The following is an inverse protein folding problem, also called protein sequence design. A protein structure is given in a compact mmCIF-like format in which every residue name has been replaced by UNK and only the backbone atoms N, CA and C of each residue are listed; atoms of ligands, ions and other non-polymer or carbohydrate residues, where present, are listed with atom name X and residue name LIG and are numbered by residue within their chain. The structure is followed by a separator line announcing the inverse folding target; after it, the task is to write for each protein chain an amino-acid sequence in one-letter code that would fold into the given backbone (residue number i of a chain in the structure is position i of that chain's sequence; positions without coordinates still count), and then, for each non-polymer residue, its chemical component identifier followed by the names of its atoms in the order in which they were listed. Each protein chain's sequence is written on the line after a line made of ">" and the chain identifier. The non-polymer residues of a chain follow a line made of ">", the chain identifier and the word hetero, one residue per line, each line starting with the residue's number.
data_IF_035100341084
#
_entry.id   IF_035100341084
#
_cell.length_a   1.000
_cell.length_b   1.000
_cell.length_c   1.000
_cell.angle_alpha   90.00
_cell.angle_beta   90.00
_cell.angle_gamma   90.00
#
_symmetry.space_group_name_H-M   'P 1'
#
loop_
_entity.id
_entity.type
_entity.pdbx_description
1 polymer ?
#
# COMPACT_ATOMS: atom_id res chain seq x y z
N UNK A 1 -17.61 -11.74 6.88
CA UNK A 1 -16.51 -11.81 6.84
C UNK A 1 -16.41 -10.93 5.62
N UNK A 2 -14.61 -10.62 5.61
CA UNK A 2 -14.02 -9.93 4.84
C UNK A 2 -13.55 -10.55 3.65
N UNK A 3 -13.19 -10.18 2.47
CA UNK A 3 -12.63 -10.88 0.88
C UNK A 3 -11.72 -9.40 0.73
N UNK A 4 -10.86 -9.59 0.09
CA UNK A 4 -9.96 -8.40 -1.43
C UNK A 4 -9.98 -8.44 -2.44
N UNK A 5 -10.50 -8.18 -3.33
CA UNK A 5 -10.58 -8.50 -4.56
C UNK A 5 -9.50 -7.45 -5.54
N UNK A 6 -9.60 -8.01 -6.42
CA UNK A 6 -8.53 -7.31 -7.73
C UNK A 6 -9.76 -6.60 -8.76
N UNK A 7 -9.59 -5.43 -8.74
CA UNK A 7 -10.25 -4.68 -10.17
C UNK A 7 -8.83 -4.33 -10.92
N UNK A 8 -9.15 -4.72 -12.40
CA UNK A 8 -8.31 -4.38 -13.29
C UNK A 8 -8.09 -3.12 -14.31
N UNK A 9 -9.69 -2.42 -13.91
CA UNK A 9 -9.86 -1.46 -14.30
C UNK A 9 -11.00 -0.19 -13.29
N UNK A 10 -10.85 0.71 -12.99
CA UNK A 10 -11.99 1.39 -12.05
C UNK A 10 -13.59 1.54 -12.71
N UNK A 11 -13.57 0.56 -13.98
CA UNK A 11 -14.89 0.03 -13.91
C UNK A 11 -15.05 -1.49 -13.80
N UNK A 12 -14.08 -1.97 -13.42
CA UNK A 12 -14.49 -3.37 -12.79
C UNK A 12 -15.54 -3.77 -12.09
N UNK A 13 -16.46 -5.18 -12.64
CA UNK A 13 -17.99 -5.33 -12.71
C UNK A 13 -17.19 -6.10 -11.32
N UNK A 14 -16.22 -6.83 -10.72
CA UNK A 14 -16.24 -7.95 -9.61
C UNK A 14 -16.91 -7.18 -8.70
N UNK A 15 -17.90 -8.26 -8.47
CA UNK A 15 -19.04 -8.39 -7.55
C UNK A 15 -18.83 -9.98 -7.08
N UNK A 16 -19.20 -9.77 -5.66
CA UNK A 16 -19.25 -11.03 -5.05
C UNK A 16 -20.93 -11.00 -4.52
N UNK A 17 -21.43 -11.98 -4.39
CA UNK A 17 -23.06 -12.21 -4.28
C UNK A 17 -23.49 -12.11 -2.84
N UNK A 18 -23.45 -10.98 -2.26
CA UNK A 18 -24.08 -11.13 -0.86
C UNK A 18 -23.05 -10.07 -0.02
N UNK A 19 -22.63 -9.38 -0.58
CA UNK A 19 -20.85 -8.30 -0.18
C UNK A 19 -21.12 -6.86 -0.65
N UNK A 20 -21.05 -6.58 0.38
CA UNK A 20 -20.92 -4.83 -0.02
C UNK A 20 -19.65 -4.42 -0.44
N UNK A 21 -19.85 -3.38 -1.48
CA UNK A 21 -17.97 -3.49 -2.16
C UNK A 21 -17.78 -1.95 -1.72
N UNK A 22 -16.32 -2.12 -0.92
CA UNK A 22 -15.26 -1.17 -0.73
C UNK A 22 -14.27 -1.14 -1.76
N UNK A 23 -14.55 0.24 -2.27
CA UNK A 23 -13.45 0.88 -3.58
C UNK A 23 -12.62 1.91 -2.72
N UNK A 24 -11.28 1.51 -2.88
CA UNK A 24 -10.98 2.20 -1.98
C UNK A 24 -9.14 2.96 -2.64
N UNK A 25 -9.58 2.72 -3.87
CA UNK A 25 -8.58 3.65 -4.70
C UNK A 25 -8.24 5.20 -5.37
N UNK A 26 -10.20 5.15 -5.60
CA UNK A 26 -9.87 6.63 -6.09
C UNK A 26 -10.92 7.39 -4.95
N UNK A 27 -10.10 8.40 -5.17
CA UNK A 27 -10.64 9.55 -4.06
C UNK A 27 -12.13 10.44 -4.20
N UNK A 28 -12.59 9.84 -5.59
CA UNK A 28 -14.05 9.90 -5.70
C UNK A 28 -15.16 8.96 -5.48
N UNK A 29 -14.56 8.06 -4.83
CA UNK A 29 -15.16 6.61 -3.89
C UNK A 29 -15.97 7.10 -2.99
N UNK A 30 -16.93 6.47 -2.27
CA UNK A 30 -17.53 6.39 -1.11
C UNK A 30 -15.93 6.14 0.16
N UNK A 31 -15.08 5.21 0.03
CA UNK A 31 -14.45 4.91 0.55
C UNK A 31 -12.88 5.60 0.22
N UNK A 32 -12.86 6.80 -0.80
CA UNK A 32 -11.50 7.43 -0.72
C UNK A 32 -10.77 7.83 -0.17
N UNK A 33 -11.78 7.61 1.20
CA UNK A 33 -10.67 8.69 2.55
C UNK A 33 -9.90 7.73 3.18
N UNK A 34 -9.88 6.29 2.43
CA UNK A 34 -9.01 5.61 3.39
C UNK A 34 -7.97 4.89 2.16
N UNK A 35 -7.88 5.73 1.18
CA UNK A 35 -6.71 5.71 0.14
C UNK A 35 -5.67 6.42 0.91
N UNK A 36 -3.97 5.52 0.64
CA UNK A 36 -2.95 6.24 0.98
C UNK A 36 -2.48 7.79 0.55
N UNK A 37 -3.43 7.99 -0.69
CA UNK A 37 -3.19 9.39 -1.39
C UNK A 37 -4.07 10.18 -0.05
N UNK A 38 -5.08 10.34 0.13
CA UNK A 38 -5.91 11.07 1.30
C UNK A 38 -5.23 10.72 3.08
N UNK A 39 -5.03 9.67 3.38
CA UNK A 39 -4.39 9.42 4.83
C UNK A 39 -3.08 10.21 5.09
N UNK A 40 -3.17 10.98 6.29
CA UNK A 40 -2.15 11.54 6.97
C UNK A 40 -1.68 11.36 8.28
N UNK A 41 -0.55 11.16 8.44
CA UNK A 41 -0.10 11.31 9.98
C UNK A 41 -0.95 12.69 10.89
N UNK A 42 -0.26 12.92 12.16
CA UNK A 42 -0.26 13.85 13.16
C UNK A 42 0.46 14.87 12.92
N UNK A 43 1.38 15.07 11.88
CA UNK A 43 2.00 16.15 10.99
C UNK A 43 1.05 16.46 9.82
N UNK A 44 0.17 15.59 9.16
CA UNK A 44 -0.33 16.19 8.00
C UNK A 44 0.51 15.90 7.00
N UNK A 45 1.34 14.87 6.91
CA UNK A 45 2.37 13.93 5.71
C UNK A 45 1.24 13.41 5.06
N UNK A 46 0.99 13.12 3.88
CA UNK A 46 0.42 11.90 3.09
C UNK A 46 1.28 10.43 3.49
N UNK A 47 0.24 10.07 3.75
CA UNK A 47 0.77 7.91 3.86
C UNK A 47 1.74 7.72 2.57
N UNK A 48 0.94 7.92 1.21
CA UNK A 48 1.96 7.92 -0.30
C UNK A 48 3.61 8.38 0.10
N UNK A 49 3.68 9.33 0.28
CA UNK A 49 4.28 10.06 0.58
C UNK A 49 5.87 9.31 1.27
N UNK A 50 5.08 8.91 2.85
CA UNK A 50 6.11 8.46 3.32
C UNK A 50 6.53 7.30 3.38
N UNK A 51 5.68 6.63 2.41
CA UNK A 51 6.27 5.56 2.05
C UNK A 51 7.05 5.63 1.01
N UNK A 52 6.57 6.68 -0.53
CA UNK A 52 7.77 6.33 -1.46
C UNK A 52 8.76 6.93 -1.53
N UNK A 53 9.06 7.83 -0.27
CA UNK A 53 10.20 8.78 -0.05
C UNK A 53 11.12 7.75 0.68
N UNK A 54 10.76 7.09 1.94
CA UNK A 54 11.06 6.27 2.86
C UNK A 54 12.35 5.26 1.57
N UNK A 55 11.95 5.10 0.20
CA UNK A 55 13.09 4.11 -0.09
C UNK A 55 14.06 4.60 -0.83
N UNK A 56 15.76 4.08 -0.86
CA UNK A 56 16.65 4.75 -1.53
C UNK A 56 16.85 4.01 -2.73
N UNK A 57 17.71 4.87 -3.59
CA UNK A 57 17.95 4.39 -5.18
C UNK A 57 18.95 4.86 -5.39
N UNK A 58 20.04 4.03 -5.63
CA UNK A 58 21.63 4.66 -6.42
C UNK A 58 21.49 5.58 -6.72
N UNK A 59 20.60 5.66 -7.69
CA UNK A 59 20.60 7.42 -8.22
C UNK A 59 18.90 7.20 -9.03
N UNK A 60 18.26 8.69 -8.86
CA UNK A 60 17.59 9.05 -9.63
C UNK A 60 17.65 9.20 -10.52
N UNK A 61 16.67 9.45 -11.60
CA UNK A 61 16.54 9.56 -13.10
C UNK A 61 16.17 11.23 -13.19
N UNK A 62 16.25 12.33 -13.70
CA UNK A 62 15.16 13.47 -13.94
C UNK A 62 13.64 13.02 -13.95
N UNK A 63 12.72 13.76 -13.19
CA UNK A 63 11.86 13.22 -12.89
C UNK A 63 10.85 14.51 -12.99
N UNK A 64 9.55 14.14 -13.38
CA UNK A 64 8.41 14.99 -14.15
C UNK A 64 7.30 14.33 -13.50
N UNK A 65 6.49 14.44 -12.47
CA UNK A 65 5.10 13.85 -11.93
C UNK A 65 4.56 14.76 -12.48
N UNK A 66 2.93 14.34 -12.68
CA UNK A 66 1.89 15.24 -12.90
C UNK A 66 0.81 14.57 -12.19
N UNK A 67 -0.66 15.73 -11.61
CA UNK A 67 -1.33 15.51 -10.13
C UNK A 67 -1.93 14.32 -10.61
N UNK A 68 -2.61 14.14 -12.00
CA UNK A 68 -2.80 12.92 -12.58
C UNK A 68 -2.53 12.72 -14.44
N UNK A 69 -3.34 11.70 -14.69
CA UNK A 69 -3.27 11.54 -15.70
C UNK A 69 -3.95 12.46 -17.05
N UNK A 70 -5.51 13.07 -16.11
CA UNK A 70 -6.14 14.10 -16.64
C UNK A 70 -5.67 15.66 -16.18
N UNK A 71 -4.64 16.07 -15.43
CA UNK A 71 -4.17 17.43 -14.85
C UNK A 71 -2.94 17.19 -14.98
N UNK A 72 -2.36 18.07 -15.93
CA UNK A 72 -1.52 18.08 -16.30
C UNK A 72 -0.54 19.08 -15.09
N UNK A 73 -1.45 19.92 -13.89
CA UNK A 73 -0.07 20.36 -13.04
C UNK A 73 0.66 19.51 -12.54
N UNK A 74 1.70 20.53 -12.44
CA UNK A 74 3.61 19.50 -11.97
C UNK A 74 3.24 19.24 -10.62
N UNK A 75 2.87 17.87 -9.71
CA UNK A 75 3.45 18.04 -8.57
C UNK A 75 4.66 17.98 -7.90
N UNK A 76 5.27 17.26 -9.13
CA UNK A 76 6.51 16.57 -8.23
C UNK A 76 8.01 16.74 -9.90
N UNK A 77 8.81 18.00 -9.23
CA UNK A 77 9.92 17.81 -10.43
C UNK A 77 11.17 17.84 -9.47
N UNK A 78 12.48 16.85 -10.19
CA UNK A 78 13.32 16.55 -9.61
C UNK A 78 14.65 16.27 -10.77
N UNK A 79 15.77 16.47 -11.00
CA UNK A 79 16.77 16.89 -11.47
C UNK A 79 17.18 15.15 -11.16
N UNK A 80 18.26 15.02 -11.98
CA UNK A 80 18.97 13.66 -11.50
C UNK A 80 19.68 13.86 -10.61
N UNK A 81 19.38 12.77 -10.16
CA UNK A 81 20.52 12.60 -8.52
C UNK A 81 21.03 11.65 -8.04
N UNK A 82 22.23 11.35 -7.36
CA UNK A 82 22.98 10.44 -6.70
C UNK A 82 22.55 10.43 -5.19
N UNK A 83 21.92 9.40 -5.07
CA UNK A 83 21.39 9.26 -3.44
C UNK A 83 22.25 8.54 -2.65
N UNK A 84 23.27 7.74 -3.23
CA UNK A 84 24.21 6.58 -2.42
C UNK A 84 25.50 6.61 -3.75
N UNK A 85 26.68 7.40 -2.59
CA UNK A 85 27.55 7.43 -3.02
C UNK A 85 28.91 6.22 -3.20
N UNK A 86 30.07 6.33 -3.80
CA UNK A 86 30.78 5.25 -4.43
C UNK A 86 31.58 4.45 -2.88
N UNK A 87 30.87 4.91 -1.41
CA UNK A 87 31.23 4.19 -0.05
C UNK A 87 30.32 3.54 0.33
N UNK A 88 28.98 3.69 -0.14
CA UNK A 88 27.28 3.28 0.23
C UNK A 88 27.04 4.27 0.62
N UNK A 89 27.05 5.26 1.64
CA UNK A 89 26.74 6.53 2.12
C UNK A 89 25.75 7.22 1.58
N UNK A 90 24.61 7.51 2.22
CA UNK A 90 23.51 8.45 1.88
C UNK A 90 23.94 9.93 1.44
N UNK A 91 23.96 10.48 0.57
CA UNK A 91 24.22 12.26 -0.13
C UNK A 91 23.54 12.97 0.75
N UNK A 92 23.90 14.22 0.32
CA UNK A 92 22.68 15.38 1.06
C UNK A 92 21.79 15.10 -0.56
N UNK A 93 21.80 15.17 -1.58
CA UNK A 93 20.86 14.97 -2.32
C UNK A 93 19.70 14.28 -1.69
N UNK A 94 19.79 12.57 -1.32
CA UNK A 94 19.20 11.47 -0.83
C UNK A 94 18.03 12.63 0.38
N UNK A 95 18.72 13.43 1.46
CA UNK A 95 18.22 13.69 2.27
C UNK A 95 17.43 14.79 2.11
N UNK A 96 17.68 15.30 1.53
CA UNK A 96 16.92 17.03 0.82
C UNK A 96 15.55 15.87 0.10
N UNK A 97 16.21 15.21 -1.20
CA UNK A 97 14.96 14.83 -1.65
C UNK A 97 13.78 13.85 -0.74
N UNK A 98 14.16 13.19 -0.12
CA UNK A 98 13.38 12.43 1.12
C UNK A 98 12.43 13.25 1.76
N UNK A 99 13.21 14.58 1.96
CA UNK A 99 12.07 15.62 3.16
C UNK A 99 11.61 16.58 2.65
N UNK A 100 11.91 16.88 1.36
CA UNK A 100 11.37 17.28 0.77
C UNK A 100 9.92 16.77 0.06
N UNK A 101 9.96 15.17 -0.25
CA UNK A 101 9.06 14.65 -0.93
C UNK A 101 7.84 14.24 0.28
N UNK A 102 8.89 13.91 1.46
CA UNK A 102 7.42 13.34 3.34
C UNK A 102 6.83 14.65 3.57
N UNK A 103 7.42 15.88 2.97
CA UNK A 103 6.79 17.36 3.51
C UNK A 103 5.65 17.68 2.47
N UNK A 104 5.78 17.06 1.23
CA UNK A 104 4.99 17.73 0.04
C UNK A 104 3.23 17.35 0.10
N UNK A 105 2.82 18.25 -0.32
CA UNK A 105 1.37 18.71 -0.06
C UNK A 105 0.64 17.95 -0.74
N UNK A 106 0.80 17.33 -2.29
CA UNK A 106 -0.07 16.18 -2.86
C UNK A 106 0.69 15.05 -2.43
N UNK A 107 0.36 13.46 -2.98
CA UNK A 107 0.68 12.34 -2.66
C UNK A 107 1.56 12.57 -4.27
N UNK A 108 3.07 11.58 -4.03
CA UNK A 108 3.47 11.92 -5.45
C UNK A 108 3.49 9.99 -5.23
N UNK A 109 3.15 9.11 -6.15
CA UNK A 109 3.02 7.81 -6.32
C UNK A 109 4.31 7.19 -6.94
N UNK A 110 5.20 7.81 -7.84
CA UNK A 110 6.02 7.54 -8.80
C UNK A 110 7.07 8.21 -8.82
N UNK A 111 7.70 8.77 -7.24
CA UNK A 111 9.00 10.00 -7.71
C UNK A 111 10.05 9.95 -8.56
N UNK A 112 10.53 8.48 -8.28
CA UNK A 112 11.53 8.34 -9.35
C UNK A 112 11.04 7.90 -11.45
N UNK A 113 9.82 8.02 -11.30
CA UNK A 113 9.31 7.04 -12.69
C UNK A 113 8.48 5.72 -12.20
N UNK A 114 7.90 5.18 -12.77
CA UNK A 114 6.73 3.88 -12.53
C UNK A 114 8.03 2.65 -13.39
N UNK A 115 9.24 3.22 -14.18
CA UNK A 115 10.18 2.23 -14.79
C UNK A 115 11.34 2.13 -14.20
N UNK A 116 11.36 2.77 -12.57
CA UNK A 116 12.42 2.88 -11.90
C UNK A 116 12.15 2.47 -10.46
N UNK A 117 11.08 1.95 -10.39
CA UNK A 117 10.67 1.70 -8.64
C UNK A 117 10.96 0.41 -8.76
N UNK A 118 11.28 -0.52 -9.51
CA UNK A 118 12.41 -1.68 -9.50
C UNK A 118 13.89 -1.26 -9.15
N UNK A 119 14.38 -0.15 -9.35
CA UNK A 119 15.89 -0.05 -9.01
C UNK A 119 15.84 0.44 -7.71
N UNK A 120 14.98 0.12 -6.78
CA UNK A 120 15.00 0.20 -4.99
C UNK A 120 15.79 -0.49 -4.51
N UNK A 121 16.98 0.12 -3.55
CA UNK A 121 17.86 -0.44 -3.13
C UNK A 121 17.07 -1.25 -1.37
N UNK A 122 16.79 -0.33 -0.75
CA UNK A 122 16.13 -1.17 0.84
C UNK A 122 14.86 0.40 0.95
N UNK A 123 14.79 0.77 2.39
CA UNK A 123 13.97 1.42 2.56
C UNK A 123 14.56 1.61 3.72
N UNK A 124 14.01 3.28 4.20
CA UNK A 124 14.65 3.87 5.52
C UNK A 124 13.55 4.09 6.53
N UNK A 125 13.05 3.40 7.65
CA UNK A 125 12.23 4.66 8.47
C UNK A 125 12.57 5.78 9.16
N UNK A 126 11.47 6.67 9.32
CA UNK A 126 12.14 8.06 9.96
C UNK A 126 12.56 8.16 11.32
N UNK A 127 12.64 6.89 12.25
CA UNK A 127 13.05 6.52 13.54
C UNK A 127 14.45 6.38 13.33
N UNK A 128 14.78 5.64 12.40
CA UNK A 128 16.09 4.86 12.35
C UNK A 128 16.72 4.85 11.15
N UNK A 129 17.46 5.43 10.05
CA UNK A 129 18.24 6.02 9.14
C UNK A 129 18.93 5.29 8.99
N UNK A 130 20.11 4.11 9.51
CA UNK A 130 20.96 3.35 9.67
C UNK A 130 20.33 2.02 9.18
N UNK A 131 19.29 1.38 9.73
CA UNK A 131 18.50 0.64 9.31
C UNK A 131 18.01 0.17 7.56
N UNK A 132 18.58 -0.12 7.07
CA UNK A 132 18.56 -0.47 5.53
C UNK A 132 17.31 -1.76 5.70
N UNK A 133 15.91 -1.64 5.18
CA UNK A 133 14.62 -2.89 5.26
C UNK A 133 14.89 -3.31 3.49
N UNK A 134 14.95 -4.26 3.53
CA UNK A 134 14.24 -5.00 2.82
C UNK A 134 13.03 -4.72 2.30
N UNK A 135 11.85 -4.93 1.04
CA UNK A 135 11.05 -4.88 0.82
C UNK A 135 9.94 -5.56 1.58
N UNK A 136 10.01 -6.83 1.78
CA UNK A 136 9.31 -7.29 2.58
C UNK A 136 9.70 -6.63 3.97
N UNK A 137 10.08 -6.52 4.38
CA UNK A 137 10.56 -5.87 6.25
C UNK A 137 10.13 -4.33 6.00
N UNK A 138 10.21 -4.15 4.89
CA UNK A 138 10.26 -2.67 5.11
C UNK A 138 8.31 -2.55 4.90
N UNK A 139 7.46 -3.59 4.02
CA UNK A 139 6.12 -3.45 4.80
C UNK A 139 5.67 -3.56 5.67
N UNK A 140 6.36 -4.54 6.43
CA UNK A 140 5.75 -5.17 7.61
C UNK A 140 6.44 -3.80 8.97
N UNK A 141 7.44 -3.54 8.86
CA UNK A 141 7.98 -2.07 9.79
C UNK A 141 7.44 -0.45 9.39
N UNK A 142 6.89 -0.87 7.96
CA UNK A 142 6.94 0.75 7.73
C UNK A 142 5.52 1.08 7.21
N UNK A 143 4.84 0.02 5.91
CA UNK A 143 3.68 0.59 5.33
C UNK A 143 2.27 0.14 5.56
N UNK A 144 2.67 -0.60 6.44
CA UNK A 144 1.82 -1.66 6.93
C UNK A 144 0.83 -0.53 8.78
N UNK A 145 2.16 -0.96 9.72
CA UNK A 145 1.56 0.57 10.64
C UNK A 145 1.56 1.90 10.05
N UNK A 146 1.95 2.28 9.32
CA UNK A 146 2.10 3.63 8.96
C UNK A 146 0.50 3.63 8.32
N UNK A 147 -0.01 2.89 7.53
CA UNK A 147 -1.71 2.63 7.05
C UNK A 147 -2.32 2.55 8.34
N UNK A 148 -2.03 1.56 9.26
CA UNK A 148 -3.06 1.04 9.86
C UNK A 148 -3.28 1.93 11.19
N UNK A 149 -2.29 2.60 11.25
CA UNK A 149 -2.58 3.98 12.39
C UNK A 149 -3.25 4.97 12.08
N UNK A 150 -3.39 6.02 10.74
CA UNK A 150 -3.90 6.68 9.88
C UNK A 150 -5.21 6.08 9.19
N UNK A 151 -5.47 4.89 9.01
CA UNK A 151 -6.84 4.25 8.40
C UNK A 151 -7.97 4.31 9.71
N UNK A 152 -7.70 4.02 10.45
CA UNK A 152 -8.47 4.01 11.90
C UNK A 152 -8.95 4.68 12.27
N UNK A 153 -8.35 6.09 12.09
CA UNK A 153 -8.68 7.04 12.77
C UNK A 153 -9.59 8.12 11.96
N UNK A 154 -10.46 7.30 10.51
CA UNK A 154 -10.98 7.58 9.43
C UNK A 154 -12.63 7.11 10.14
N UNK A 155 -13.88 8.17 9.77
CA UNK A 155 -14.61 7.65 9.82
C UNK A 155 -15.60 6.32 8.75
N UNK A 156 -15.27 6.56 7.49
CA UNK A 156 -15.60 5.37 7.03
C UNK A 156 -15.05 4.01 7.61
N UNK A 157 -13.68 4.04 8.31
CA UNK A 157 -13.24 3.23 9.13
C UNK A 157 -14.31 2.57 9.90
N UNK A 158 -14.42 3.21 10.67
CA UNK A 158 -15.72 2.92 11.69
C UNK A 158 -17.04 1.87 11.36
N UNK A 159 -17.16 2.64 9.94
CA UNK A 159 -18.35 2.55 9.24
C UNK A 159 -17.98 1.04 8.70
N UNK A 160 -17.26 0.51 8.31
CA UNK A 160 -17.11 -0.89 7.95
C UNK A 160 -16.66 -1.74 9.26
N UNK A 161 -16.21 -1.67 10.02
CA UNK A 161 -15.96 -2.16 11.04
C UNK A 161 -17.63 -2.54 11.87
N UNK A 162 -18.32 -1.53 11.59
CA UNK A 162 -19.95 -1.54 12.24
C UNK A 162 -20.69 -2.10 10.97
N UNK A 163 -20.28 -2.44 9.77
CA UNK A 163 -21.09 -3.21 8.69
C UNK A 163 -20.52 -4.94 9.04
N UNK A 164 -19.01 -4.97 9.45
CA UNK A 164 -18.64 -6.30 9.90
C UNK A 164 -19.29 -7.47 11.34
N UNK A 165 -19.53 -6.23 12.22
CA UNK A 165 -19.98 -6.63 13.23
C UNK A 165 -21.50 -6.73 13.55
N UNK A 166 -22.51 -5.83 12.32
CA UNK A 166 -23.71 -6.33 12.44
C UNK A 166 -23.75 -7.57 11.15
N UNK A 167 -22.92 -8.63 11.23
CA UNK A 167 -22.84 -9.83 10.28
C UNK A 167 -22.94 -9.49 8.78
N UNK A 168 -22.48 -8.11 8.43
CA UNK A 168 -22.69 -7.86 6.91
C UNK A 168 -21.26 -8.32 5.59
N UNK A 169 -21.24 -8.85 5.17
CA UNK A 169 -19.67 -9.36 4.18
C UNK A 169 -19.27 -7.70 3.14
N UNK A 170 -18.09 -7.90 3.18
CA UNK A 170 -17.11 -6.50 2.68
C UNK A 170 -16.57 -7.61 1.60
N UNK A 171 -16.49 -6.98 0.30
CA UNK A 171 -15.35 -7.02 -0.65
C UNK A 171 -14.29 -5.87 -0.91
N UNK A 172 -13.36 -5.77 -0.44
CA UNK A 172 -11.98 -4.34 -0.84
C UNK A 172 -11.82 -4.77 -2.05
N UNK A 173 -11.40 -3.60 -2.93
CA UNK A 173 -11.24 -3.66 -4.27
C UNK A 173 -10.24 -2.38 -4.09
N UNK A 174 -9.39 -3.70 -4.86
CA UNK A 174 -7.97 -2.53 -4.96
C UNK A 174 -7.07 -2.98 -6.55
N UNK A 175 -6.61 -2.80 -7.18
CA UNK A 175 -5.33 -3.11 -8.08
C UNK A 175 -4.79 -3.71 -8.10
N UNK A 176 -4.31 -4.17 -6.61
CA UNK A 176 -2.96 -4.71 -6.03
C UNK A 176 -4.19 -6.29 -5.47
N UNK A 177 -5.25 -6.45 -5.78
CA UNK A 177 -5.75 -7.32 -4.95
C UNK A 177 -5.33 -8.72 -6.32
N UNK A 178 -5.76 -9.67 -5.61
CA UNK A 178 -5.49 -11.19 -5.37
C UNK A 178 -5.14 -11.55 -6.81
N UNK A 179 -4.12 -12.34 -7.81
CA UNK A 179 -3.94 -12.33 -8.55
C UNK A 179 -4.50 -13.90 -8.99
N UNK A 180 -5.98 -14.66 -9.09
CA UNK A 180 -6.26 -15.89 -9.62
C UNK A 180 -5.29 -16.58 -10.84
N UNK A 181 -5.19 -16.39 -11.62
CA UNK A 181 -4.08 -16.57 -13.14
C UNK A 181 -2.94 -16.84 -12.35
N UNK A 182 -2.43 -16.57 -11.12
CA UNK A 182 -1.34 -17.18 -10.37
C UNK A 182 -1.73 -18.20 -9.20
N UNK A 183 -2.73 -18.52 -9.00
CA UNK A 183 -3.22 -19.72 -8.23
C UNK A 183 -2.38 -20.62 -8.23
N UNK A 184 -2.14 -21.12 -8.82
CA UNK A 184 -1.27 -22.76 -8.93
C UNK A 184 0.20 -22.25 -8.63
N UNK A 185 0.72 -20.88 -8.48
CA UNK A 185 1.81 -20.62 -7.91
C UNK A 185 2.06 -20.85 -6.07
N UNK A 186 0.96 -20.10 -5.72
CA UNK A 186 0.64 -20.17 -4.33
C UNK A 186 0.20 -21.40 -3.70
N UNK A 187 -0.67 -22.60 -4.46
CA UNK A 187 -0.75 -23.82 -4.10
C UNK A 187 0.35 -24.36 -4.12
N UNK A 188 1.94 -24.28 -4.98
CA UNK A 188 2.89 -25.04 -5.02
C UNK A 188 3.84 -24.55 -4.42
N UNK A 189 3.80 -23.22 -3.75
CA UNK A 189 4.47 -22.43 -3.15
C UNK A 189 4.32 -22.12 -1.25
N UNK A 190 2.66 -22.45 -0.96
CA UNK A 190 2.34 -22.41 0.49
C UNK A 190 1.48 -23.54 0.84
N UNK A 191 1.38 -24.51 -0.27
CA UNK A 191 0.56 -25.06 0.40
C UNK A 191 -0.85 -25.24 0.56
N UNK A 192 -1.48 -23.96 -0.17
CA UNK A 192 -2.90 -23.48 0.06
C UNK A 192 -3.85 -24.15 -1.02
N UNK A 193 -5.14 -24.50 -0.52
CA UNK A 193 -6.24 -25.06 -1.07
C UNK A 193 -6.35 -24.13 -2.41
N UNK A 194 -6.90 -24.93 -2.92
CA UNK A 194 -7.79 -24.37 -4.66
C UNK A 194 -8.54 -23.29 -4.85
N UNK A 195 -9.00 -23.04 -3.41
CA UNK A 195 -10.46 -21.77 -3.41
C UNK A 195 -9.57 -20.84 -2.13
N UNK A 196 -8.22 -20.85 -2.64
CA UNK A 196 -7.29 -19.75 -1.85
C UNK A 196 -7.71 -18.40 -2.75
N UNK A 197 -7.92 -18.26 -3.90
CA UNK A 197 -8.47 -17.42 -4.50
C UNK A 197 -9.13 -17.54 -5.87
N UNK A 198 -10.35 -17.20 -5.47
CA UNK A 198 -11.52 -17.44 -6.49
C UNK A 198 -12.50 -16.18 -6.78
N UNK A 199 -12.76 -16.28 -8.43
CA UNK A 199 -13.41 -15.35 -8.43
C UNK A 199 -12.37 -13.56 -8.17
N UNK A 200 -11.40 -13.80 -8.51
CA UNK A 200 -10.38 -12.71 -8.48
C UNK A 200 -10.58 -12.10 -6.93
N UNK A 201 -10.38 -12.79 -6.22
CA UNK A 201 -10.61 -12.84 -4.84
C UNK A 201 -10.06 -13.15 -3.88
N UNK A 202 -9.85 -13.41 -2.34
CA UNK A 202 -9.46 -13.94 -1.24
C UNK A 202 -9.81 -13.60 -0.06
N UNK A 203 -10.55 -14.62 0.17
CA UNK A 203 -11.25 -14.32 2.11
C UNK A 203 -10.09 -14.08 2.85
N UNK A 204 -9.85 -12.29 3.62
CA UNK A 204 -8.95 -12.24 4.36
C UNK A 204 -9.55 -12.52 5.77
N UNK A 205 -7.85 -13.48 6.17
CA UNK A 205 -7.97 -13.95 7.49
C UNK A 205 -6.60 -13.74 7.92
N UNK A 206 -5.56 -14.18 9.40
CA UNK A 206 -4.89 -14.07 9.23
C UNK A 206 -4.02 -14.99 7.97
N UNK A 207 -3.98 -16.12 8.17
CA UNK A 207 -3.34 -16.51 6.95
C UNK A 207 -3.31 -16.72 5.74
N UNK A 208 -4.16 -16.41 5.24
CA UNK A 208 -4.03 -15.49 4.14
C UNK A 208 -3.61 -14.66 3.79
N UNK A 209 -3.67 -13.19 4.77
CA UNK A 209 -2.87 -11.99 4.61
C UNK A 209 -1.10 -12.34 5.03
N UNK A 210 -1.08 -13.00 5.75
CA UNK A 210 0.43 -13.11 6.32
C UNK A 210 1.07 -13.82 5.15
N UNK A 211 0.70 -14.73 4.14
CA UNK A 211 1.04 -15.68 2.84
C UNK A 211 1.25 -14.09 1.98
N UNK A 212 0.43 -13.65 1.70
CA UNK A 212 0.27 -11.99 0.72
C UNK A 212 1.05 -11.02 1.26
N UNK A 213 1.61 -10.79 2.71
CA UNK A 213 2.62 -9.65 3.33
C UNK A 213 3.97 -10.51 2.81
N UNK A 214 4.38 -11.62 2.96
CA UNK A 214 5.39 -12.36 3.07
C UNK A 214 5.80 -12.68 1.90
N UNK A 215 4.76 -12.56 0.48
CA UNK A 215 5.12 -12.61 -0.70
C UNK A 215 5.43 -11.40 -1.24
N UNK A 216 6.69 -11.44 -1.80
CA UNK A 216 7.11 -10.91 -2.87
C UNK A 216 7.35 -11.06 -4.64
N UNK A 217 6.09 -11.75 -5.42
CA UNK A 217 5.87 -12.08 -6.81
C UNK A 217 4.66 -10.31 -6.53
N UNK A 218 4.01 -10.12 -6.13
CA UNK A 218 2.71 -9.29 -5.93
C UNK A 218 2.99 -8.11 -5.11
N UNK A 219 2.61 -6.95 -5.22
CA UNK A 219 2.31 -5.99 -4.78
C UNK A 219 1.56 -6.39 -3.07
N UNK A 220 1.88 -5.83 -2.13
CA UNK A 220 1.20 -5.67 -1.10
C UNK A 220 0.26 -4.42 -0.94
N UNK A 221 -0.76 -4.50 -1.38
CA UNK A 221 -1.17 -2.92 -1.49
C UNK A 221 -2.15 -2.69 -0.24
N UNK A 222 -2.92 -1.59 -0.25
CA UNK A 222 -3.76 -0.92 1.01
C UNK A 222 -5.07 -1.53 1.58
N UNK A 223 -5.67 -2.43 0.19
CA UNK A 223 -7.02 -3.36 0.21
C UNK A 223 -6.36 -4.39 1.19
N UNK A 224 -5.38 -4.53 1.54
CA UNK A 224 -4.89 -5.79 2.23
C UNK A 224 -4.61 -5.13 3.32
N UNK A 225 -3.86 -4.48 3.40
CA UNK A 225 -3.71 -3.31 4.96
C UNK A 225 -5.08 -3.01 5.67
N UNK A 226 -6.17 -2.25 5.05
CA UNK A 226 -7.40 -2.38 5.47
C UNK A 226 -8.11 -3.96 5.65
N UNK A 227 -8.45 -4.57 4.93
CA UNK A 227 -8.57 -5.87 5.37
C UNK A 227 -7.77 -6.48 6.67
N UNK A 228 -6.63 -6.47 6.90
CA UNK A 228 -5.99 -6.73 8.06
C UNK A 228 -6.28 -6.20 9.77
N UNK A 229 -6.48 -4.35 9.12
CA UNK A 229 -6.81 -3.87 10.51
C UNK A 229 -8.59 -4.16 10.55
N UNK A 230 -9.06 -4.15 10.13
CA UNK A 230 -10.85 -4.43 10.29
C UNK A 230 -10.73 -6.05 10.09
N UNK A 231 -10.02 -7.29 10.28
CA UNK A 231 -9.93 -8.57 10.67
C UNK A 231 -9.80 -8.21 12.49
N UNK A 232 -8.23 -7.52 12.79
CA UNK A 232 -8.04 -7.16 13.83
C UNK A 232 -8.79 -6.92 15.14
N UNK A 233 -9.39 -5.40 14.61
CA UNK A 233 -10.42 -4.54 15.58
C UNK A 233 -11.51 -5.43 14.92
N UNK A 234 -12.16 -6.46 14.66
CA UNK A 234 -13.45 -7.27 14.58
C UNK A 234 -12.96 -8.30 15.88
N UNK A 235 -12.13 -9.29 15.88
CA UNK A 235 -11.64 -10.48 16.78
C UNK A 235 -11.22 -9.52 17.91
N UNK A 236 -10.88 -8.76 18.57
CA UNK A 236 -10.34 -7.56 19.41
C UNK A 236 -8.62 -8.91 19.89
N UNK A 237 -7.69 -9.09 18.20
CA UNK A 237 -6.78 -9.62 18.42
C UNK A 237 -5.65 -8.85 17.83
N UNK A 238 -4.35 -8.37 18.52
CA UNK A 238 -3.27 -8.01 17.74
C UNK A 238 -2.42 -9.10 16.94
N UNK A 239 -1.74 -8.85 15.82
CA UNK A 239 -1.03 -9.86 14.62
C UNK A 239 0.46 -9.04 15.08
N UNK A 240 1.82 -9.77 15.25
CA UNK A 240 2.87 -9.48 15.66
C UNK A 240 3.49 -8.47 14.90
N UNK A 241 3.12 -7.75 13.96
CA UNK A 241 3.80 -6.77 13.31
C UNK A 241 2.92 -4.96 13.31
N UNK A 242 2.55 -5.27 14.39
CA UNK A 242 1.93 -3.80 14.68
C UNK A 242 1.85 -3.38 16.46
#
# INVERSE_FOLDING_TARGET
>A
MIRVGRIKNCNGKTSYPGYKRVIVMTKSSKYGSLSPYLLTDGKGRIMENLWQFSKVYKETPKTKQYYSQWDKTVVWERPKEIHVDTHGDLTQDYITWRKDGMEHVHAVRYPVGKKHTSKCLYALSDKDMTKKLDYITARKSLYLPLYSEMVRSQPQYAELLCDLKANRNIIILEVDGPHEENLLYYQNKYKVKDTFIEQWSMEADPQSLEIMLNDSKHNFGHGYCLAWCLWEDLHNTKIPYM
#
